data_IF_795583274155
#
_entry.id   IF_795583274155
#
_cell.length_a   1.000
_cell.length_b   1.000
_cell.length_c   1.000
_cell.angle_alpha   90.00
_cell.angle_beta   90.00
_cell.angle_gamma   90.00
#
_symmetry.space_group_name_H-M   'P 1'
#
loop_
_entity.id
_entity.type
_entity.pdbx_description
1 polymer ?
#
# COMPACT_ATOMS: atom_id res chain seq x y z
N UNK A 1 -6.80 -34.28 -19.28
CA UNK A 1 -5.46 -34.16 -18.67
C UNK A 1 -5.10 -32.88 -17.41
N UNK A 2 -5.18 -33.02 -16.70
CA UNK A 2 -4.89 -32.50 -15.10
C UNK A 2 -3.48 -32.37 -15.09
N UNK A 3 -3.20 -31.01 -14.61
CA UNK A 3 -1.99 -30.68 -14.43
C UNK A 3 -1.93 -29.55 -14.04
N UNK A 4 -1.85 -28.23 -12.95
CA UNK A 4 -0.88 -28.79 -11.87
C UNK A 4 -1.33 -27.47 -11.08
N UNK A 5 -2.24 -27.29 -10.32
CA UNK A 5 -1.69 -26.09 -9.75
C UNK A 5 -1.62 -26.61 -7.85
N UNK A 6 -0.33 -26.65 -7.89
CA UNK A 6 0.41 -27.07 -6.07
C UNK A 6 0.99 -25.80 -6.19
N UNK A 7 0.57 -24.62 -5.29
CA UNK A 7 0.99 -23.38 -5.10
C UNK A 7 0.29 -23.05 -4.07
N UNK A 8 0.95 -23.31 -2.70
CA UNK A 8 0.12 -22.44 -1.45
C UNK A 8 -0.65 -23.05 -1.14
N UNK A 9 -0.66 -24.39 -0.31
CA UNK A 9 -1.41 -24.52 0.64
C UNK A 9 -1.33 -25.20 1.77
N UNK A 10 -0.23 -24.69 2.39
CA UNK A 10 0.17 -25.10 4.20
C UNK A 10 -0.99 -25.28 4.71
N UNK A 11 -1.28 -26.80 4.58
CA UNK A 11 -2.68 -26.72 5.95
C UNK A 11 -2.41 -26.16 6.99
N UNK A 12 -3.46 -24.85 7.31
CA UNK A 12 -3.28 -24.47 8.76
C UNK A 12 -3.89 -25.75 9.51
N UNK A 13 -2.99 -25.61 10.75
CA UNK A 13 -3.53 -26.72 11.76
C UNK A 13 -4.35 -25.85 12.89
N UNK A 14 -5.40 -26.16 12.93
CA UNK A 14 -6.43 -25.94 13.55
C UNK A 14 -6.15 -26.18 15.73
N UNK A 15 -5.68 -26.77 15.74
CA UNK A 15 -4.68 -27.08 17.07
C UNK A 15 -3.97 -26.06 17.13
N UNK A 16 -2.88 -26.00 16.40
CA UNK A 16 -1.74 -25.20 16.51
C UNK A 16 -2.17 -23.65 16.44
N UNK A 17 -2.75 -23.42 15.73
CA UNK A 17 -3.17 -21.89 15.61
C UNK A 17 -3.91 -22.14 17.11
N UNK A 18 -4.94 -22.40 18.02
CA UNK A 18 -5.26 -22.03 19.03
C UNK A 18 -4.19 -21.82 20.00
N UNK A 19 -3.24 -22.90 20.30
CA UNK A 19 -2.18 -22.63 21.15
C UNK A 19 -1.24 -21.35 20.98
N UNK A 20 -1.64 -20.96 19.39
CA UNK A 20 -0.14 -19.72 18.54
C UNK A 20 -1.07 -17.95 19.03
N UNK A 21 -2.64 -18.31 19.07
CA UNK A 21 -3.66 -17.23 19.65
C UNK A 21 -2.97 -17.08 21.20
N UNK A 22 -3.33 -18.35 22.06
CA UNK A 22 -3.31 -18.18 23.26
C UNK A 22 -2.31 -17.64 23.86
N UNK A 23 -0.86 -17.76 23.21
CA UNK A 23 0.00 -17.69 23.81
C UNK A 23 0.88 -16.24 23.21
N UNK A 24 0.24 -15.55 21.44
CA UNK A 24 0.53 -14.32 21.64
C UNK A 24 -0.41 -13.28 22.35
N UNK A 25 -1.49 -14.04 23.06
CA UNK A 25 -2.68 -13.40 23.76
C UNK A 25 -1.50 -13.29 25.51
N UNK A 26 -1.24 -13.77 25.87
CA UNK A 26 -0.19 -14.02 27.04
C UNK A 26 0.83 -13.02 26.74
N UNK A 27 1.57 -12.92 25.32
CA UNK A 27 2.86 -11.97 25.05
C UNK A 27 2.25 -10.66 24.88
N UNK A 28 0.96 -10.52 24.22
CA UNK A 28 1.01 -9.13 24.52
C UNK A 28 0.55 -8.31 25.69
N UNK A 29 -0.03 -8.86 26.56
CA UNK A 29 -0.14 -9.09 28.14
C UNK A 29 1.05 -8.67 28.73
N UNK A 30 1.95 -9.15 28.71
CA UNK A 30 3.57 -9.01 29.10
C UNK A 30 4.12 -8.00 28.89
N UNK A 31 4.22 -7.57 27.48
CA UNK A 31 4.81 -6.35 26.95
C UNK A 31 4.45 -5.35 27.38
N UNK A 32 5.89 -4.36 27.73
CA UNK A 32 5.57 -3.04 27.84
C UNK A 32 5.31 -1.96 27.40
N UNK A 33 6.46 -3.05 26.11
CA UNK A 33 6.30 -2.11 24.28
C UNK A 33 6.16 -3.54 23.49
N UNK A 34 5.52 -3.00 22.49
CA UNK A 34 5.73 -4.01 21.33
C UNK A 34 7.01 -4.48 20.90
N UNK A 35 8.14 -5.09 20.76
CA UNK A 35 9.04 -5.45 19.61
C UNK A 35 8.63 -5.67 18.05
N UNK A 36 9.74 -5.67 17.32
CA UNK A 36 9.20 -6.07 16.17
C UNK A 36 8.83 -7.62 15.96
N UNK A 37 9.39 -8.49 16.68
CA UNK A 37 8.80 -9.97 16.81
C UNK A 37 7.36 -10.40 17.39
N UNK A 38 7.08 -9.65 18.61
CA UNK A 38 5.82 -9.62 18.77
C UNK A 38 4.98 -9.11 17.28
N UNK A 39 5.26 -7.84 16.88
CA UNK A 39 4.32 -7.87 15.68
C UNK A 39 4.17 -8.87 14.57
N UNK A 40 5.51 -9.48 14.24
CA UNK A 40 6.25 -10.30 13.32
C UNK A 40 4.64 -11.69 13.53
N UNK A 41 5.01 -11.99 14.60
CA UNK A 41 4.28 -12.89 15.35
C UNK A 41 2.48 -12.83 15.77
N UNK A 42 1.77 -11.77 15.48
CA UNK A 42 0.70 -11.01 15.35
C UNK A 42 0.11 -10.89 14.21
N UNK A 43 1.08 -10.74 13.24
CA UNK A 43 0.47 -10.48 11.49
C UNK A 43 0.50 -12.17 11.27
N UNK A 44 1.72 -13.09 11.54
CA UNK A 44 1.52 -14.42 11.15
C UNK A 44 -0.24 -15.11 11.51
N UNK A 45 -0.22 -15.10 13.12
CA UNK A 45 -1.64 -15.90 13.90
C UNK A 45 -2.90 -14.40 12.72
N UNK A 46 -2.70 -13.55 12.59
CA UNK A 46 -4.07 -12.93 11.79
C UNK A 46 -4.68 -13.29 10.57
N UNK A 47 -3.34 -13.43 9.88
CA UNK A 47 -3.03 -14.49 8.64
C UNK A 47 -3.69 -15.72 8.78
N UNK A 48 -3.08 -16.50 9.11
CA UNK A 48 -3.64 -17.84 9.72
C UNK A 48 -5.49 -17.57 10.13
N UNK A 49 -5.65 -16.79 10.70
CA UNK A 49 -7.12 -16.14 11.15
C UNK A 49 -8.02 -15.84 9.75
N UNK A 50 -7.48 -14.97 9.31
CA UNK A 50 -8.15 -15.01 7.96
C UNK A 50 -8.18 -15.80 6.90
N UNK A 51 -7.28 -16.81 6.65
CA UNK A 51 -7.38 -17.89 5.64
C UNK A 51 -8.75 -18.92 6.01
N UNK A 52 -8.55 -19.22 7.31
CA UNK A 52 -9.64 -20.01 8.10
C UNK A 52 -10.48 -19.59 7.89
N UNK A 53 -10.81 -18.36 7.80
CA UNK A 53 -12.37 -17.82 8.00
C UNK A 53 -12.49 -17.38 6.42
N UNK A 54 -11.90 -16.95 5.38
CA UNK A 54 -11.60 -17.17 4.15
C UNK A 54 -12.10 -18.58 3.29
N UNK A 55 -11.69 -19.53 4.20
CA UNK A 55 -12.07 -21.31 3.73
C UNK A 55 -13.41 -21.32 4.33
N UNK A 56 -13.84 -20.83 5.30
CA UNK A 56 -15.27 -21.06 5.89
C UNK A 56 -16.47 -20.49 5.03
N UNK A 57 -15.78 -19.31 4.47
CA UNK A 57 -16.55 -18.01 3.08
C UNK A 57 -16.83 -18.73 1.74
N UNK A 58 -15.96 -19.83 1.88
CA UNK A 58 -15.65 -20.74 0.19
C UNK A 58 -14.54 -19.82 -0.38
N UNK A 59 -13.70 -18.96 0.39
CA UNK A 59 -13.01 -18.06 -0.38
C UNK A 59 -12.71 -16.45 -0.04
N UNK A 60 -11.56 -16.43 -0.48
CA UNK A 60 -11.95 -14.74 -0.28
C UNK A 60 -12.53 -14.15 -1.35
N UNK A 61 -13.78 -13.30 -0.99
CA UNK A 61 -14.27 -12.29 -1.98
C UNK A 61 -13.68 -11.58 -3.01
N UNK A 62 -14.25 -10.93 -3.94
CA UNK A 62 -13.64 -10.37 -5.02
C UNK A 62 -14.74 -8.67 -4.73
N UNK A 63 -13.76 -7.49 -5.49
CA UNK A 63 -14.69 -6.60 -5.31
C UNK A 63 -14.94 -6.41 -7.26
N UNK A 64 -15.59 -5.46 -7.56
CA UNK A 64 -15.86 -5.05 -8.56
C UNK A 64 -14.58 -4.17 -8.93
N UNK A 65 -14.12 -3.60 -10.26
CA UNK A 65 -13.50 -2.54 -10.59
C UNK A 65 -13.93 -1.53 -11.28
N UNK A 66 -13.04 -0.36 -11.69
CA UNK A 66 -13.67 0.81 -12.65
C UNK A 66 -13.96 -0.04 -14.06
N UNK A 67 -13.23 -0.67 -14.95
CA UNK A 67 -12.96 -1.28 -16.08
C UNK A 67 -13.95 -2.28 -15.94
N UNK A 68 -14.52 -2.43 -15.10
CA UNK A 68 -15.38 -3.62 -15.32
C UNK A 68 -14.79 -5.10 -14.96
N UNK A 69 -13.74 -5.24 -14.68
CA UNK A 69 -13.18 -6.21 -14.02
C UNK A 69 -13.64 -6.91 -12.80
N UNK A 70 -12.78 -7.59 -11.64
CA UNK A 70 -12.96 -7.85 -10.60
C UNK A 70 -11.17 -8.49 -10.36
N UNK A 71 -11.59 -7.87 -8.64
CA UNK A 71 -9.82 -8.33 -8.36
C UNK A 71 -10.30 -8.70 -6.57
N UNK A 72 -9.90 -9.63 -6.24
CA UNK A 72 -9.65 -10.23 -4.77
C UNK A 72 -8.83 -9.64 -4.23
N UNK A 73 -9.04 -8.75 -2.94
CA UNK A 73 -7.80 -8.03 -2.58
C UNK A 73 -7.10 -8.74 -1.65
N UNK A 74 -7.28 -9.72 -0.85
CA UNK A 74 -6.69 -10.88 0.15
C UNK A 74 -5.89 -11.50 -0.84
N UNK A 75 -6.34 -11.72 -1.73
CA UNK A 75 -5.61 -13.02 -2.59
C UNK A 75 -5.47 -12.59 -4.47
N UNK A 76 -4.74 -11.45 -4.23
CA UNK A 76 -4.67 -10.61 -5.55
C UNK A 76 -4.03 -11.82 -6.60
N UNK A 77 -4.35 -11.26 -8.07
CA UNK A 77 -4.07 -12.21 -8.59
C UNK A 77 -2.96 -11.11 -9.81
N UNK A 78 -1.95 -10.34 -9.88
CA UNK A 78 -1.11 -9.31 -10.50
C UNK A 78 -1.91 -9.19 -11.83
N UNK A 79 -2.64 -10.37 -13.08
CA UNK A 79 -3.31 -10.36 -14.35
C UNK A 79 -4.67 -9.22 -14.42
N UNK A 80 -5.16 -9.40 -12.78
CA UNK A 80 -6.38 -8.77 -12.60
C UNK A 80 -5.91 -7.07 -12.08
N UNK A 81 -4.80 -6.92 -12.16
CA UNK A 81 -4.50 -5.36 -11.79
C UNK A 81 -4.27 -4.47 -12.93
N UNK A 82 -5.43 -3.34 -13.17
CA UNK A 82 -5.21 -2.28 -14.51
C UNK A 82 -4.75 -0.98 -13.58
N UNK A 83 -4.00 -0.68 -14.30
CA UNK A 83 -3.38 0.90 -14.06
C UNK A 83 -4.56 1.88 -14.36
N UNK A 84 -5.31 1.85 -15.12
CA UNK A 84 -6.21 2.38 -14.83
C UNK A 84 -7.42 2.67 -13.95
N UNK A 85 -7.73 1.22 -13.43
CA UNK A 85 -7.97 1.23 -11.93
C UNK A 85 -7.63 1.67 -10.52
N UNK A 86 -6.03 1.27 -10.97
CA UNK A 86 -5.13 2.08 -9.63
C UNK A 86 -5.24 3.93 -9.94
N UNK A 87 -5.09 4.47 -10.91
CA UNK A 87 -5.57 5.83 -11.13
C UNK A 87 -6.71 6.12 -10.62
N UNK A 88 -7.85 5.65 -10.98
CA UNK A 88 -9.01 5.94 -10.80
C UNK A 88 -9.32 5.76 -8.99
N UNK A 89 -9.13 4.63 -8.44
CA UNK A 89 -9.35 4.53 -7.38
C UNK A 89 -8.63 5.70 -6.34
N UNK A 90 -7.13 5.60 -6.71
CA UNK A 90 -6.23 6.40 -5.89
C UNK A 90 -7.04 8.13 -6.32
N UNK A 91 -7.32 8.26 -7.07
CA UNK A 91 -7.82 9.62 -7.22
C UNK A 91 -8.74 10.19 -6.77
N UNK A 92 -10.05 9.25 -6.04
CA UNK A 92 -10.79 9.20 -5.16
C UNK A 92 -10.61 8.71 -3.77
N UNK A 93 -9.24 8.12 -3.53
CA UNK A 93 -9.04 8.24 -1.94
C UNK A 93 -8.38 9.39 -1.60
N UNK A 94 -9.26 10.27 -0.79
CA UNK A 94 -8.53 10.84 0.50
C UNK A 94 -7.50 10.78 1.59
N UNK A 95 -6.30 11.13 1.19
CA UNK A 95 -5.22 11.07 2.67
C UNK A 95 -5.88 11.69 3.57
N UNK A 96 -4.96 11.19 4.37
CA UNK A 96 -5.46 11.65 6.14
C UNK A 96 -6.61 11.20 6.24
N UNK A 97 -7.25 10.46 6.13
CA UNK A 97 -8.95 9.78 6.12
C UNK A 97 -9.63 11.16 5.87
N UNK A 98 -9.53 12.19 5.32
CA UNK A 98 -10.17 13.19 5.06
C UNK A 98 -10.36 14.28 5.79
N UNK A 99 -9.49 14.26 7.04
CA UNK A 99 -9.37 15.17 8.10
C UNK A 99 -8.49 16.57 7.41
N UNK A 100 -8.02 16.79 6.37
CA UNK A 100 -7.11 17.69 5.72
C UNK A 100 -7.81 18.69 5.89
N UNK A 101 -7.81 20.24 5.81
CA UNK A 101 -8.22 21.42 4.70
C UNK A 101 -8.91 21.59 3.93
N UNK A 102 -8.10 20.77 2.94
CA UNK A 102 -8.99 20.27 1.18
C UNK A 102 -8.71 19.13 1.02
N UNK A 103 -9.54 18.58 -0.30
CA UNK A 103 -9.39 17.32 -0.27
C UNK A 103 -7.83 17.12 -1.12
N UNK A 104 -7.21 16.19 -0.81
CA UNK A 104 -5.56 15.81 -1.52
C UNK A 104 -5.83 14.26 -1.56
N UNK A 105 -5.76 14.23 -2.75
CA UNK A 105 -5.89 12.36 -3.13
C UNK A 105 -4.56 11.28 -3.14
N UNK A 106 -4.44 10.60 -2.90
CA UNK A 106 -3.85 9.43 -2.65
C UNK A 106 -2.45 9.54 -4.32
N UNK A 107 -3.44 9.56 -5.22
CA UNK A 107 -3.00 9.73 -6.66
C UNK A 107 -2.10 11.01 -6.68
N UNK A 108 -2.49 12.47 -6.56
CA UNK A 108 -1.53 13.27 -6.44
C UNK A 108 -0.11 12.94 -5.46
N UNK A 109 -0.33 12.66 -3.89
CA UNK A 109 0.99 11.70 -3.66
C UNK A 109 1.51 11.39 -4.02
N UNK A 110 1.09 10.13 -4.63
CA UNK A 110 1.98 9.36 -5.46
C UNK A 110 2.56 9.84 -6.88
N UNK A 111 2.01 11.01 -6.90
CA UNK A 111 2.83 11.57 -8.33
C UNK A 111 3.84 12.23 -7.98
N UNK A 112 3.69 13.25 -6.11
CA UNK A 112 4.82 13.93 -6.26
C UNK A 112 5.66 13.06 -5.56
N UNK A 113 5.77 12.01 -5.21
CA UNK A 113 6.85 10.89 -4.89
C UNK A 113 7.88 10.55 -5.78
N UNK A 114 6.90 10.12 -6.85
CA UNK A 114 7.99 9.70 -8.16
C UNK A 114 8.29 11.19 -9.13
N UNK A 115 8.27 12.38 -8.98
CA UNK A 115 8.52 13.15 -9.52
C UNK A 115 9.97 13.64 -8.14
N UNK A 116 9.54 13.43 -7.12
CA UNK A 116 10.68 13.47 -5.93
C UNK A 116 11.73 12.65 -6.39
N UNK A 117 11.48 11.41 -6.52
CA UNK A 117 12.70 10.46 -6.62
C UNK A 117 13.56 10.80 -7.63
N UNK A 118 12.39 11.46 -9.17
CA UNK A 118 13.38 11.82 -10.08
C UNK A 118 14.44 13.21 -9.73
N UNK A 119 14.17 13.93 -8.97
CA UNK A 119 14.88 15.05 -9.06
C UNK A 119 15.75 14.85 -7.88
N UNK A 120 16.07 13.74 -7.26
CA UNK A 120 16.37 13.01 -6.65
C UNK A 120 17.89 11.84 -7.27
N UNK A 121 17.67 12.32 -8.72
CA UNK A 121 17.99 11.11 -9.39
C UNK A 121 18.42 9.81 -9.07
N UNK A 122 16.89 9.73 -8.88
CA UNK A 122 16.47 8.14 -8.48
C UNK A 122 16.40 7.68 -9.85
N UNK A 123 16.45 6.08 -10.09
CA UNK A 123 16.81 5.55 -11.32
C UNK A 123 15.12 5.45 -11.61
N UNK A 124 14.83 4.96 -13.05
CA UNK A 124 13.47 4.91 -13.50
C UNK A 124 12.80 3.67 -12.49
N UNK A 125 13.33 2.75 -11.96
CA UNK A 125 13.04 1.52 -11.07
C UNK A 125 12.25 2.15 -10.12
N UNK A 126 13.14 3.16 -9.17
CA UNK A 126 12.80 4.03 -7.93
C UNK A 126 11.74 4.80 -8.09
N UNK A 127 11.53 5.66 -9.81
CA UNK A 127 10.46 6.39 -10.32
C UNK A 127 8.98 5.65 -10.24
N UNK A 128 9.00 4.74 -11.00
CA UNK A 128 8.25 3.50 -11.39
C UNK A 128 7.10 3.53 -9.88
N UNK A 129 8.03 2.72 -8.97
CA UNK A 129 7.54 2.55 -7.46
C UNK A 129 7.36 4.02 -6.85
N UNK A 130 7.91 4.45 -7.18
CA UNK A 130 7.46 5.57 -6.68
C UNK A 130 5.88 6.26 -6.93
N UNK A 131 5.79 6.17 -8.01
CA UNK A 131 4.10 6.09 -8.39
C UNK A 131 3.44 5.11 -8.00
N UNK A 132 3.92 3.66 -7.79
CA UNK A 132 3.02 2.79 -7.67
C UNK A 132 3.02 2.30 -5.90
N UNK A 133 3.86 2.54 -5.02
CA UNK A 133 4.32 2.40 -3.85
C UNK A 133 2.71 2.20 -3.20
N UNK A 134 1.56 3.50 -2.92
CA UNK A 134 0.82 3.33 -2.08
C UNK A 134 -0.44 2.62 -2.89
N UNK A 135 -0.36 2.05 -4.57
CA UNK A 135 -1.19 1.35 -5.25
C UNK A 135 -2.02 0.46 -4.53
N UNK A 136 -1.50 -0.37 -3.68
CA UNK A 136 -2.20 -0.91 -2.85
C UNK A 136 -3.82 -0.55 -2.16
N UNK A 137 -3.38 0.72 -1.90
CA UNK A 137 -4.70 1.28 -1.41
C UNK A 137 -5.66 1.44 -2.55
N UNK A 138 -5.88 1.74 -3.36
CA UNK A 138 -6.49 0.93 -4.62
C UNK A 138 -8.19 -0.56 -4.11
N UNK A 139 -7.18 -1.06 -3.53
CA UNK A 139 -7.85 -2.20 -3.45
C UNK A 139 -8.48 -2.12 -1.82
N UNK A 140 -7.31 -1.70 -1.05
CA UNK A 140 -7.60 -1.75 0.60
C UNK A 140 -7.80 -0.56 1.64
N UNK A 141 -8.12 0.72 0.38
CA UNK A 141 -8.28 2.37 1.11
C UNK A 141 -7.13 2.92 2.19
N UNK A 142 -6.57 3.73 1.61
CA UNK A 142 -5.89 4.72 2.45
C UNK A 142 -6.17 4.22 3.87
N UNK A 143 -5.16 3.75 4.75
CA UNK A 143 -5.27 3.87 6.50
C UNK A 143 -4.28 4.43 7.11
N UNK A 144 -4.46 5.42 7.91
CA UNK A 144 -3.53 6.72 8.43
C UNK A 144 -2.77 5.73 9.56
N UNK A 145 -1.24 6.16 9.05
CA UNK A 145 -0.24 5.20 9.51
C UNK A 145 -0.71 4.67 11.15
N UNK A 146 -0.72 5.73 11.84
CA UNK A 146 -1.12 5.52 13.07
C UNK A 146 -2.47 4.11 13.76
N UNK A 147 -3.44 4.66 12.98
CA UNK A 147 -4.35 3.34 12.84
C UNK A 147 -3.78 2.10 12.14
N UNK A 148 -2.98 2.39 11.42
CA UNK A 148 -2.71 0.84 10.48
C UNK A 148 -1.20 0.41 11.55
N UNK A 149 -0.72 0.94 12.77
CA UNK A 149 0.09 -0.44 13.72
C UNK A 149 -1.15 -0.77 14.40
N UNK A 150 -1.88 -0.49 14.40
CA UNK A 150 -3.01 -1.43 15.42
C UNK A 150 -4.08 -2.38 14.50
N UNK A 151 -3.79 -2.12 13.32
CA UNK A 151 -4.68 -3.38 12.49
C UNK A 151 -3.37 -4.82 12.00
N UNK A 152 -3.85 -5.63 13.10
CA UNK A 152 -3.17 -7.20 12.51
C UNK A 152 -3.67 -7.40 10.73
N UNK A 153 -2.49 -8.22 10.36
CA UNK A 153 -3.45 -8.91 9.34
C UNK A 153 -3.20 -7.49 7.74
N UNK A 154 -3.55 -6.72 8.18
CA UNK A 154 -3.55 -5.28 6.98
C UNK A 154 -2.04 -4.99 6.63
N UNK A 155 -1.08 -5.45 6.91
CA UNK A 155 -0.19 -5.34 6.87
C UNK A 155 0.50 -6.68 5.88
N UNK A 156 0.19 -7.49 6.26
CA UNK A 156 0.37 -8.49 5.10
C UNK A 156 -0.09 -8.56 4.41
N UNK A 157 -1.60 -8.21 4.18
CA UNK A 157 -2.19 -8.41 2.71
C UNK A 157 -1.91 -7.05 1.91
N UNK A 158 -1.34 -5.58 2.68
CA UNK A 158 -1.01 -5.05 1.47
C UNK A 158 0.70 -5.24 0.70
N UNK A 159 1.42 -6.12 2.01
CA UNK A 159 2.59 -6.30 0.88
C UNK A 159 2.33 -7.21 -0.10
N UNK A 160 1.61 -8.28 0.19
CA UNK A 160 0.60 -9.24 -0.73
C UNK A 160 0.10 -8.50 -2.10
N UNK A 161 -0.76 -7.22 -2.03
CA UNK A 161 -0.71 -6.60 -2.92
C UNK A 161 0.02 -5.43 -3.62
N UNK A 162 0.75 -5.12 -3.04
CA UNK A 162 2.11 -4.21 -3.45
C UNK A 162 3.27 -5.60 -4.30
N UNK A 163 3.24 -6.88 -4.10
CA UNK A 163 3.85 -7.64 -4.53
C UNK A 163 3.17 -7.82 -5.92
N UNK A 164 2.03 -8.28 -6.00
CA UNK A 164 0.77 -8.63 -6.71
C UNK A 164 1.12 -7.07 -8.19
N UNK A 165 0.99 -6.09 -7.67
CA UNK A 165 1.55 -4.75 -8.45
C UNK A 165 2.73 -4.58 -8.92
N UNK A 166 3.72 -5.19 -8.45
CA UNK A 166 5.04 -4.93 -8.83
C UNK A 166 5.18 -6.36 -10.10
N UNK A 167 4.65 -7.33 -9.75
CA UNK A 167 4.02 -8.17 -11.18
C UNK A 167 3.61 -7.65 -12.18
N UNK A 168 2.16 -7.56 -11.88
CA UNK A 168 1.42 -6.88 -13.39
C UNK A 168 2.14 -6.12 -14.02
N UNK A 169 3.24 -5.21 -13.39
CA UNK A 169 4.04 -4.16 -13.89
C UNK A 169 5.32 -4.63 -14.73
N UNK A 170 5.99 -5.88 -13.96
CA UNK A 170 7.25 -6.83 -14.59
C UNK A 170 8.43 -5.28 -13.87
N UNK A 171 7.97 -4.93 -12.22
CA UNK A 171 8.56 -3.96 -11.74
C UNK A 171 9.99 -4.57 -11.34
N UNK A 172 11.24 -5.00 -11.46
CA UNK A 172 12.14 -5.03 -10.46
C UNK A 172 12.50 -4.14 -9.43
N UNK A 173 13.07 -4.18 -8.48
CA UNK A 173 13.44 -3.35 -7.28
C UNK A 173 14.72 -3.42 -6.80
N UNK A 174 15.60 -3.07 -6.49
CA UNK A 174 16.85 -3.17 -5.87
C UNK A 174 16.68 -2.63 -4.25
N UNK A 175 16.75 -3.19 -3.82
CA UNK A 175 16.81 -2.85 -1.95
C UNK A 175 17.30 -1.31 -1.56
N UNK A 176 17.74 -0.38 -2.71
CA UNK A 176 18.29 1.19 -2.48
C UNK A 176 17.22 1.89 -3.29
N UNK A 177 16.23 1.20 -4.17
CA UNK A 177 15.50 2.10 -5.10
C UNK A 177 14.46 2.14 -3.93
N UNK A 178 13.74 0.86 -2.96
CA UNK A 178 12.81 0.36 -2.08
C UNK A 178 12.88 1.91 -1.08
N UNK A 179 14.24 1.93 -0.65
CA UNK A 179 15.00 2.73 0.29
C UNK A 179 14.89 4.07 0.09
N UNK A 180 14.99 4.16 -1.13
CA UNK A 180 14.96 5.84 -1.53
C UNK A 180 13.41 6.35 -1.55
N UNK A 181 12.71 5.45 -1.95
CA UNK A 181 10.83 5.75 -2.29
C UNK A 181 10.41 5.86 -0.88
N UNK A 182 11.17 5.35 0.56
CA UNK A 182 9.79 5.27 1.52
C UNK A 182 10.95 6.74 2.19
N UNK A 183 12.07 6.91 2.19
CA UNK A 183 12.95 8.28 2.84
C UNK A 183 12.27 9.20 1.70
N UNK A 184 11.98 9.15 0.52
CA UNK A 184 11.12 10.13 -0.43
C UNK A 184 9.77 10.33 0.00
N UNK A 185 8.84 9.25 0.36
CA UNK A 185 7.25 9.08 0.63
C UNK A 185 7.71 9.78 2.03
N UNK A 186 8.48 9.40 3.03
CA UNK A 186 8.27 9.69 4.69
C UNK A 186 8.73 11.44 5.05
N UNK A 187 9.16 12.32 4.01
CA UNK A 187 9.88 13.42 3.64
C UNK A 187 8.40 14.03 3.18
N UNK A 188 7.93 13.58 2.24
CA UNK A 188 6.56 14.41 1.48
C UNK A 188 5.21 14.23 2.54
N UNK A 189 5.18 13.39 2.93
CA UNK A 189 3.84 13.15 4.13
C UNK A 189 4.28 14.01 5.41
N UNK A 190 5.62 14.10 5.69
CA UNK A 190 5.97 15.19 7.05
C UNK A 190 5.39 16.70 5.76
N UNK A 191 5.85 16.74 5.21
CA UNK A 191 5.75 18.06 4.29
C UNK A 191 4.21 18.55 4.00
N UNK A 192 3.34 17.25 3.75
CA UNK A 192 2.18 17.49 3.42
C UNK A 192 0.86 17.62 4.71
N UNK A 193 1.72 17.04 5.93
CA UNK A 193 0.70 17.29 7.40
C UNK A 193 1.38 18.48 8.00
N UNK A 194 2.35 19.47 7.84
CA UNK A 194 2.55 20.59 7.84
C UNK A 194 2.15 21.38 6.83
N UNK A 195 0.93 21.31 5.82
CA UNK A 195 0.80 22.05 4.93
C UNK A 195 -0.80 22.28 4.80
N UNK A 196 -1.27 21.08 5.23
CA UNK A 196 -2.93 20.74 4.86
C UNK A 196 -3.33 20.80 6.75
N UNK A 197 -2.45 20.45 7.85
CA UNK A 197 -3.71 20.85 8.97
C UNK A 197 -2.79 22.05 9.68
N UNK A 198 -3.58 23.04 10.12
CA UNK A 198 -3.56 24.18 11.36
C UNK A 198 -2.62 23.65 12.55
N UNK A 199 -1.29 23.50 11.87
CA UNK A 199 -0.32 23.75 12.82
C UNK A 199 0.92 24.03 12.25
N UNK A 200 1.82 24.93 12.78
CA UNK A 200 3.11 25.86 12.74
C UNK A 200 3.72 25.56 13.15
N UNK A 201 4.11 24.13 14.22
CA UNK A 201 4.73 23.60 15.07
C UNK A 201 5.48 22.71 13.66
N UNK A 202 4.74 21.60 12.93
CA UNK A 202 5.13 20.52 12.12
C UNK A 202 6.44 21.08 11.42
N UNK A 203 7.35 20.65 11.67
CA UNK A 203 9.14 21.11 10.54
C UNK A 203 8.49 20.52 9.10
N UNK A 204 9.11 21.46 8.10
CA UNK A 204 8.73 21.44 6.67
C UNK A 204 9.80 21.16 6.23
N UNK A 205 10.36 19.48 5.89
CA UNK A 205 11.53 18.89 5.07
C UNK A 205 11.67 19.46 4.05
N UNK A 206 12.46 20.10 3.22
CA UNK A 206 13.05 20.47 1.91
C UNK A 206 12.77 19.17 1.31
N UNK A 207 12.30 20.02 -0.02
CA UNK A 207 11.80 19.11 -1.06
C UNK A 207 12.18 19.68 -2.57
N UNK A 208 13.07 18.72 -3.38
CA UNK A 208 13.57 19.21 -4.74
C UNK A 208 11.87 19.48 -5.31
N UNK A 209 11.30 18.86 -5.43
CA UNK A 209 9.81 19.44 -6.18
C UNK A 209 9.08 20.46 -5.39
N UNK A 210 8.22 20.96 -5.66
CA UNK A 210 7.47 22.28 -4.77
C UNK A 210 5.72 21.32 -5.46
N UNK A 211 5.45 21.31 -4.07
CA UNK A 211 3.66 20.55 -4.68
C UNK A 211 3.07 21.81 -5.59
N UNK A 212 3.54 23.13 -5.55
CA UNK A 212 3.11 24.49 -6.59
C UNK A 212 3.51 23.85 -8.01
N UNK A 213 4.76 23.05 -7.81
CA UNK A 213 4.85 22.93 -9.93
C UNK A 213 4.16 20.90 -10.16
N UNK A 214 3.60 20.92 -8.95
CA UNK A 214 2.90 19.50 -9.84
C UNK A 214 1.44 20.63 -9.93
N UNK A 215 0.88 20.57 -11.24
CA UNK A 215 -0.35 21.19 -11.60
C UNK A 215 -1.79 21.03 -10.78
N UNK A 216 -1.83 22.09 -9.77
CA UNK A 216 -2.96 21.82 -9.05
C UNK A 216 -4.60 22.21 -9.79
N UNK A 217 -4.54 22.63 -11.13
CA UNK A 217 -5.87 22.50 -11.51
C UNK A 217 -6.26 21.39 -12.24
N UNK A 218 -5.36 20.72 -12.45
CA UNK A 218 -4.97 19.22 -13.48
C UNK A 218 -5.75 17.93 -12.20
N UNK A 219 -6.83 17.27 -13.16
CA UNK A 219 -7.18 15.84 -12.12
C UNK A 219 -6.46 14.98 -12.04
N UNK A 220 -6.37 14.85 -10.54
CA UNK A 220 -5.60 13.99 -9.44
C UNK A 220 -5.60 12.21 -10.51
N UNK A 221 -6.05 11.72 -11.22
CA UNK A 221 -6.55 10.85 -12.38
C UNK A 221 -5.54 11.00 -13.46
N UNK A 222 -5.42 12.51 -14.10
CA UNK A 222 -5.02 12.83 -15.45
C UNK A 222 -3.27 12.65 -15.11
N UNK A 223 -3.39 13.32 -13.95
CA UNK A 223 -2.00 13.74 -13.52
C UNK A 223 -0.87 12.44 -13.28
N UNK A 224 -1.76 11.17 -12.77
CA UNK A 224 -1.27 10.09 -12.26
C UNK A 224 -1.10 9.44 -13.89
N UNK A 225 -1.80 9.11 -14.50
CA UNK A 225 -1.75 8.54 -15.92
C UNK A 225 -0.80 9.12 -16.99
N UNK A 226 -0.78 10.17 -16.39
CA UNK A 226 0.61 10.94 -17.55
C UNK A 226 1.69 10.98 -16.88
N UNK A 227 1.97 10.92 -15.64
CA UNK A 227 3.25 10.58 -15.24
C UNK A 227 3.03 9.04 -15.31
N UNK A 228 2.23 7.91 -15.42
CA UNK A 228 2.47 6.61 -16.05
C UNK A 228 2.93 6.47 -17.27
N UNK A 229 2.60 7.12 -18.68
CA UNK A 229 3.22 7.58 -19.70
C UNK A 229 4.67 7.45 -19.67
N UNK A 230 4.92 8.65 -19.13
CA UNK A 230 6.25 9.43 -19.10
C UNK A 230 7.14 8.13 -18.77
N UNK A 231 6.82 7.19 -17.76
CA UNK A 231 7.58 5.94 -17.01
C UNK A 231 7.49 4.80 -17.95
N UNK A 232 6.61 4.41 -19.06
CA UNK A 232 6.30 3.77 -19.61
C UNK A 232 5.93 2.66 -18.67
N UNK A 233 4.61 2.61 -18.16
CA UNK A 233 3.66 1.69 -17.26
C UNK A 233 2.49 1.52 -17.93
N UNK A 234 2.18 1.97 -19.29
CA UNK A 234 1.17 2.05 -20.25
C UNK A 234 1.74 0.99 -21.34
#
# INVERSE_FOLDING_TARGET
MADSNEGFAGSVNPSRLEDDVAALARALRAAEEPDDELRRRAESVAGELQDLLAKANGGHASIDTRTGGTITPLAPEPERIELADVAHALSNLSRFAGQAKCFYSVARHSVHVSREVEARDGGQAAQRWGLLHDASEAYLSDVPAPVKRSLPGYTAAERRLQTAVRDAVGLELTAEDERLVDVVDGAIGRYELAVHFPSERREKPQLEVAPADIDPDTEPKTLFLERARELNLE
#
